data_IF_704885417259
#
_entry.id   IF_704885417259
#
_cell.length_a   1.000
_cell.length_b   1.000
_cell.length_c   1.000
_cell.angle_alpha   90.00
_cell.angle_beta   90.00
_cell.angle_gamma   90.00
#
_symmetry.space_group_name_H-M   'P 1'
#
loop_
_entity.id
_entity.type
_entity.pdbx_description
1 polymer ?
#
# COMPACT_ATOMS: atom_id res chain seq x y z
N UNK A 1 -1.84 -37.63 57.52
CA UNK A 1 -2.00 -38.53 56.43
C UNK A 1 -2.97 -38.09 55.70
N UNK A 2 -3.06 -36.79 54.80
CA UNK A 2 -3.96 -36.61 53.50
C UNK A 2 -2.83 -36.04 52.59
N UNK A 3 -2.89 -36.88 51.42
CA UNK A 3 -2.74 -36.33 50.16
C UNK A 3 -3.37 -35.68 49.43
N UNK A 4 -3.34 -34.63 49.02
CA UNK A 4 -4.25 -33.85 47.67
C UNK A 4 -3.29 -33.20 47.18
N UNK A 5 -2.92 -33.48 45.67
CA UNK A 5 -2.00 -33.37 44.24
C UNK A 5 -2.97 -31.47 44.47
N UNK A 6 -2.00 -31.21 43.46
CA UNK A 6 -2.78 -29.90 42.49
C UNK A 6 -1.76 -29.43 41.46
N UNK A 7 -1.81 -29.74 40.06
CA UNK A 7 -1.27 -29.71 38.97
C UNK A 7 -0.45 -28.51 38.75
N UNK A 8 0.87 -28.80 38.51
CA UNK A 8 1.64 -27.71 37.44
C UNK A 8 0.82 -27.01 36.29
N UNK A 9 0.51 -25.77 36.72
CA UNK A 9 -0.31 -25.11 35.38
C UNK A 9 1.37 -24.70 34.43
N UNK A 10 2.05 -25.11 33.58
CA UNK A 10 2.69 -24.33 32.15
C UNK A 10 1.98 -23.44 31.91
N UNK A 11 1.76 -22.49 31.88
CA UNK A 11 0.90 -21.31 31.32
C UNK A 11 2.10 -21.14 29.78
N UNK A 12 1.44 -21.58 28.90
CA UNK A 12 2.11 -21.56 27.34
C UNK A 12 1.98 -20.33 27.13
N UNK A 13 2.85 -19.11 27.38
CA UNK A 13 2.43 -17.74 26.76
C UNK A 13 2.90 -18.08 25.30
N UNK A 14 1.71 -17.76 24.72
CA UNK A 14 1.50 -17.42 23.29
C UNK A 14 2.47 -16.38 23.30
N UNK A 15 3.57 -16.63 22.43
CA UNK A 15 4.21 -15.56 21.69
C UNK A 15 3.50 -14.41 20.80
N UNK A 16 2.74 -13.47 21.33
CA UNK A 16 2.60 -12.46 20.38
C UNK A 16 4.05 -12.13 19.51
N UNK A 17 3.77 -12.75 18.55
CA UNK A 17 5.05 -12.53 17.25
C UNK A 17 5.00 -11.46 16.78
N UNK A 18 5.71 -10.55 17.05
CA UNK A 18 6.38 -8.99 16.55
C UNK A 18 6.59 -9.84 15.09
N UNK A 19 5.87 -9.28 14.22
CA UNK A 19 6.23 -9.49 13.02
C UNK A 19 7.29 -7.92 12.67
N UNK A 20 8.46 -8.31 12.76
CA UNK A 20 9.50 -7.51 12.86
C UNK A 20 9.31 -7.51 11.62
N UNK A 21 9.60 -6.32 10.80
CA UNK A 21 9.00 -5.68 9.43
C UNK A 21 10.63 -6.54 8.89
N UNK A 22 9.88 -7.64 7.65
CA UNK A 22 10.93 -7.89 6.96
C UNK A 22 11.47 -7.28 6.26
N UNK A 23 12.62 -7.28 5.77
CA UNK A 23 13.89 -6.29 5.04
C UNK A 23 14.13 -6.89 3.64
N UNK A 24 14.31 -6.61 2.51
CA UNK A 24 14.70 -7.39 1.12
C UNK A 24 15.79 -6.95 1.10
N UNK A 25 16.96 -7.13 0.13
CA UNK A 25 18.12 -6.56 -0.25
C UNK A 25 18.93 -5.47 -0.30
N UNK A 26 17.54 -4.88 -0.56
CA UNK A 26 17.89 -3.06 -0.74
C UNK A 26 17.88 -2.73 0.16
N UNK A 27 17.28 -3.40 1.74
CA UNK A 27 16.92 -2.82 2.66
C UNK A 27 15.54 -1.92 2.99
N UNK A 28 14.96 -2.49 2.30
CA UNK A 28 13.66 -1.95 2.55
C UNK A 28 12.86 -2.72 3.08
N UNK A 29 11.69 -2.24 3.98
CA UNK A 29 10.85 -2.69 4.58
C UNK A 29 9.95 -3.95 3.66
N UNK A 30 9.53 -4.82 3.60
CA UNK A 30 8.47 -5.90 3.19
C UNK A 30 7.08 -6.11 3.43
N UNK A 31 5.83 -6.61 2.87
CA UNK A 31 4.88 -7.35 3.23
C UNK A 31 4.94 -8.34 2.01
N UNK A 32 4.61 -9.51 2.75
CA UNK A 32 4.34 -10.89 2.06
C UNK A 32 3.46 -11.04 0.77
N UNK A 33 2.59 -10.06 0.88
CA UNK A 33 1.03 -9.43 -0.12
C UNK A 33 1.42 -8.38 -0.81
N UNK A 34 2.41 -7.89 -1.04
CA UNK A 34 3.04 -7.20 -2.47
C UNK A 34 3.30 -7.98 -3.50
N UNK A 35 3.13 -7.24 -4.80
CA UNK A 35 3.41 -8.11 -5.52
C UNK A 35 4.51 -8.27 -6.35
N UNK A 36 5.27 -9.15 -6.58
CA UNK A 36 6.68 -9.16 -7.46
C UNK A 36 6.28 -8.74 -9.04
N UNK A 37 6.69 -7.63 -9.12
CA UNK A 37 6.17 -7.19 -10.78
C UNK A 37 7.20 -6.79 -11.46
N UNK A 38 7.30 -6.95 -12.60
CA UNK A 38 8.59 -6.61 -13.56
C UNK A 38 8.51 -5.34 -13.91
N UNK A 39 7.47 -4.59 -13.45
CA UNK A 39 7.58 -3.35 -13.21
C UNK A 39 7.41 -2.92 -14.97
N UNK A 40 6.39 -3.32 -15.31
CA UNK A 40 5.63 -2.64 -16.87
C UNK A 40 4.41 -2.24 -16.46
N UNK A 41 4.27 -1.13 -16.28
CA UNK A 41 2.83 -0.39 -15.88
C UNK A 41 1.70 -0.70 -16.87
N UNK A 42 1.64 -0.63 -17.76
CA UNK A 42 0.55 -0.58 -19.02
C UNK A 42 0.23 -2.62 -18.46
N UNK A 43 1.19 -3.36 -18.27
CA UNK A 43 0.84 -4.63 -18.33
C UNK A 43 0.26 -5.32 -16.72
N UNK A 44 0.59 -4.38 -15.80
CA UNK A 44 0.45 -4.28 -14.00
C UNK A 44 -1.03 -4.04 -14.07
N UNK A 45 -1.32 -2.73 -14.76
CA UNK A 45 -2.72 -2.52 -14.88
C UNK A 45 -3.51 -3.64 -15.37
N UNK A 46 -3.31 -3.71 -16.61
CA UNK A 46 -4.04 -4.97 -17.36
C UNK A 46 -4.20 -6.14 -16.79
N UNK A 47 -3.46 -6.63 -16.22
CA UNK A 47 -3.75 -8.19 -15.41
C UNK A 47 -4.57 -8.01 -14.00
N UNK A 48 -3.92 -6.64 -13.31
CA UNK A 48 -4.92 -6.23 -12.46
C UNK A 48 -6.13 -5.67 -12.94
N UNK A 49 -6.49 -5.60 -13.84
CA UNK A 49 -8.02 -5.42 -14.37
C UNK A 49 -8.53 -6.67 -14.85
N UNK A 50 -7.71 -7.68 -15.38
CA UNK A 50 -8.09 -9.42 -15.62
C UNK A 50 -8.70 -9.67 -14.16
N UNK A 51 -8.15 -9.39 -13.16
CA UNK A 51 -8.83 -10.23 -11.59
C UNK A 51 -9.88 -8.92 -10.84
N UNK A 52 -10.46 -8.26 -11.59
CA UNK A 52 -11.17 -7.31 -11.26
C UNK A 52 -9.95 -6.28 -9.79
N UNK A 53 -8.77 -6.05 -10.29
CA UNK A 53 -7.94 -5.16 -9.15
C UNK A 53 -7.81 -3.89 -9.86
N UNK A 54 -7.12 -3.39 -9.02
CA UNK A 54 -6.30 -1.78 -9.37
C UNK A 54 -5.05 -2.03 -9.01
N UNK A 55 -3.97 -1.24 -9.58
CA UNK A 55 -2.89 -1.19 -8.84
C UNK A 55 -2.60 0.29 -8.07
N UNK A 56 -1.48 0.04 -6.41
CA UNK A 56 -1.28 0.76 -6.00
C UNK A 56 0.27 0.38 -6.20
N UNK A 57 1.20 2.08 -6.67
CA UNK A 57 2.79 2.05 -5.82
C UNK A 57 2.93 2.53 -4.65
N UNK A 58 3.61 2.03 -3.52
CA UNK A 58 4.30 2.56 -2.86
C UNK A 58 5.69 2.65 -3.13
N UNK A 59 6.24 4.01 -3.03
CA UNK A 59 7.66 4.56 -3.17
C UNK A 59 8.10 4.90 -1.53
N UNK A 60 9.51 4.00 -1.31
CA UNK A 60 10.18 3.81 -0.22
C UNK A 60 11.55 4.11 -0.46
N UNK A 61 12.20 4.18 0.72
CA UNK A 61 14.04 4.41 0.56
C UNK A 61 14.27 3.46 1.99
N UNK A 62 15.72 3.35 1.47
CA UNK A 62 16.12 2.20 2.86
C UNK A 62 16.50 3.64 3.95
N UNK A 63 16.36 2.80 5.43
CA UNK A 63 16.32 3.95 6.34
C UNK A 63 15.38 4.51 6.48
N UNK A 64 14.20 4.63 5.85
CA UNK A 64 13.07 5.53 6.32
C UNK A 64 12.38 5.05 7.34
N UNK A 65 12.16 5.79 8.49
CA UNK A 65 11.70 5.61 9.46
C UNK A 65 9.74 5.41 9.67
N UNK A 66 9.63 6.14 8.74
CA UNK A 66 7.95 6.37 8.43
C UNK A 66 7.75 5.12 7.73
N UNK A 67 8.16 4.72 7.26
CA UNK A 67 7.94 3.42 5.94
C UNK A 67 8.32 2.10 7.28
N UNK A 68 9.02 1.91 7.84
CA UNK A 68 9.10 1.13 8.81
C UNK A 68 7.39 1.23 9.78
N UNK A 69 7.01 2.16 9.78
CA UNK A 69 6.01 3.00 11.02
C UNK A 69 4.86 2.38 10.01
N UNK A 70 4.84 2.90 9.02
CA UNK A 70 3.64 2.14 7.86
C UNK A 70 3.46 0.74 7.57
N UNK A 71 4.62 -0.18 7.43
CA UNK A 71 4.74 -1.31 7.66
C UNK A 71 4.68 -1.99 8.52
N UNK A 72 5.24 -1.83 10.07
CA UNK A 72 5.07 -2.70 11.46
C UNK A 72 3.36 -1.93 12.18
N UNK A 73 3.24 -0.81 11.26
CA UNK A 73 1.35 -0.29 12.47
C UNK A 73 0.35 -0.52 11.27
N UNK A 74 0.57 -0.56 10.19
CA UNK A 74 -0.60 -0.07 9.37
C UNK A 74 -0.77 -1.60 8.75
N UNK A 75 0.31 -1.68 7.43
CA UNK A 75 0.54 -2.74 6.56
C UNK A 75 0.48 -4.37 6.45
N UNK A 76 1.14 -4.87 8.10
CA UNK A 76 1.22 -5.87 9.02
C UNK A 76 -0.69 -6.33 9.33
N UNK A 77 -1.31 -5.26 9.29
CA UNK A 77 -2.61 -5.63 9.64
C UNK A 77 -3.87 -6.77 8.75
N UNK A 78 -4.29 -7.47 9.64
CA UNK A 78 -5.01 -8.43 8.62
C UNK A 78 -5.87 -7.93 7.93
N UNK A 79 -6.10 -7.20 8.82
CA UNK A 79 -7.50 -6.07 8.29
C UNK A 79 -7.74 -5.26 7.12
N UNK A 80 -6.42 -4.53 6.86
CA UNK A 80 -5.44 -3.54 5.88
C UNK A 80 -5.05 -4.08 4.80
N UNK A 81 -4.39 -5.04 5.39
CA UNK A 81 -4.37 -6.46 4.08
C UNK A 81 -5.47 -7.37 3.34
N UNK A 82 -6.75 -7.57 3.99
CA UNK A 82 -7.50 -7.90 3.36
C UNK A 82 -8.15 -6.87 2.38
N UNK A 83 -8.83 -5.58 3.38
CA UNK A 83 -9.26 -4.29 2.76
C UNK A 83 -8.56 -3.77 1.36
N UNK A 84 -7.10 -4.05 1.47
CA UNK A 84 -6.07 -3.52 0.66
C UNK A 84 -5.95 -5.02 -0.77
N UNK A 85 -5.75 -5.77 -0.66
CA UNK A 85 -5.96 -6.95 -1.72
C UNK A 85 -7.01 -7.38 -2.08
N UNK A 86 -8.14 -6.96 -1.93
CA UNK A 86 -9.27 -7.16 -2.49
C UNK A 86 -9.91 -6.70 -3.69
N UNK A 87 -9.03 -5.44 -4.07
CA UNK A 87 -9.40 -4.27 -4.86
C UNK A 87 -8.00 -3.70 -5.40
N UNK A 88 -6.80 -4.06 -4.60
CA UNK A 88 -5.89 -3.25 -5.17
C UNK A 88 -4.40 -4.73 -5.13
N UNK A 89 -3.83 -4.52 -6.21
CA UNK A 89 -2.71 -4.89 -6.24
C UNK A 89 -1.52 -4.46 -5.88
N UNK A 90 -0.54 -4.06 -5.07
CA UNK A 90 0.41 -3.42 -4.53
C UNK A 90 1.98 -3.74 -4.95
N UNK A 91 2.58 -2.90 -5.12
CA UNK A 91 3.85 -2.75 -6.21
C UNK A 91 4.81 -1.63 -5.15
N UNK A 92 5.83 -2.37 -4.56
CA UNK A 92 6.94 -1.61 -4.21
C UNK A 92 7.47 -1.03 -5.18
N UNK A 93 8.19 0.23 -4.99
CA UNK A 93 9.08 1.10 -5.38
C UNK A 93 10.29 1.37 -4.97
N UNK A 94 11.59 1.48 -5.49
CA UNK A 94 12.77 1.77 -4.38
C UNK A 94 13.28 3.30 -5.40
N UNK A 95 12.87 4.10 -4.11
CA UNK A 95 13.39 5.54 -4.73
C UNK A 95 14.53 5.45 -5.38
N UNK A 96 15.42 4.82 -4.59
CA UNK A 96 16.85 4.49 -5.21
C UNK A 96 17.10 3.22 -6.10
N UNK A 97 16.39 3.43 -6.59
CA UNK A 97 16.35 1.69 -7.31
C UNK A 97 17.15 1.82 -8.72
N UNK A 98 17.52 1.06 -9.22
CA UNK A 98 18.04 0.94 -10.45
C UNK A 98 17.51 -0.52 -11.19
N UNK A 99 16.26 -1.00 -10.94
CA UNK A 99 15.76 -2.11 -12.27
C UNK A 99 14.87 -0.84 -12.63
N UNK A 100 14.80 -1.01 -14.27
CA UNK A 100 14.38 -0.96 -15.42
C UNK A 100 12.92 -0.95 -15.36
N UNK A 101 12.22 -0.22 -15.45
CA UNK A 101 10.57 0.41 -15.71
C UNK A 101 9.82 0.99 -16.32
N UNK A 102 8.98 0.44 -16.95
CA UNK A 102 8.19 0.97 -18.27
C UNK A 102 6.78 1.78 -17.60
N UNK A 103 6.91 3.36 -17.75
CA UNK A 103 5.92 4.33 -17.69
C UNK A 103 4.22 4.01 -18.69
N UNK A 104 3.75 4.46 -17.74
CA UNK A 104 2.20 4.41 -19.25
C UNK A 104 2.68 5.04 -20.77
N UNK A 105 3.71 6.28 -20.48
CA UNK A 105 4.13 6.73 -21.80
C UNK A 105 5.01 5.99 -22.74
N UNK A 106 4.84 4.45 -22.23
CA UNK A 106 6.39 3.72 -22.64
C UNK A 106 7.74 4.11 -22.25
N UNK A 107 8.24 5.24 -21.95
CA UNK A 107 9.91 5.17 -21.58
C UNK A 107 9.73 4.41 -20.24
N UNK A 108 10.86 3.84 -20.75
CA UNK A 108 11.95 2.92 -20.00
C UNK A 108 12.73 3.94 -19.50
N UNK A 109 13.02 3.88 -17.88
CA UNK A 109 13.74 4.30 -17.17
C UNK A 109 13.81 3.68 -15.69
N UNK A 110 15.35 3.71 -15.00
CA UNK A 110 15.68 3.18 -13.70
C UNK A 110 14.65 4.05 -12.78
N UNK A 111 14.42 2.78 -12.16
CA UNK A 111 13.24 3.49 -10.64
C UNK A 111 13.47 4.83 -10.23
N UNK A 112 14.63 5.15 -10.04
CA UNK A 112 15.24 6.48 -9.45
C UNK A 112 14.98 7.45 -10.04
N UNK A 113 15.28 7.75 -11.58
CA UNK A 113 14.68 8.61 -12.62
C UNK A 113 13.29 8.48 -12.45
N UNK A 114 12.30 7.64 -12.64
CA UNK A 114 11.22 7.34 -13.14
C UNK A 114 10.11 7.87 -11.66
N UNK A 115 10.80 7.95 -10.38
CA UNK A 115 10.27 8.69 -9.38
C UNK A 115 10.60 9.95 -9.10
N UNK A 116 11.63 10.81 -9.95
CA UNK A 116 12.17 11.94 -10.15
C UNK A 116 11.17 12.25 -11.15
N UNK A 117 10.83 11.59 -12.42
CA UNK A 117 9.83 12.11 -13.63
C UNK A 117 8.43 11.85 -13.12
N UNK A 118 7.80 11.75 -12.13
CA UNK A 118 6.87 11.35 -11.08
C UNK A 118 6.80 12.56 -10.00
N UNK A 119 7.79 13.05 -9.54
CA UNK A 119 7.91 14.18 -8.76
C UNK A 119 7.40 13.82 -7.22
N UNK A 120 7.86 12.39 -7.15
CA UNK A 120 7.65 11.88 -5.95
C UNK A 120 8.73 11.96 -4.77
N UNK A 121 8.43 13.29 -3.66
CA UNK A 121 9.49 13.49 -2.81
C UNK A 121 9.79 13.38 -1.87
N UNK A 122 8.95 12.45 -1.51
CA UNK A 122 9.18 12.04 0.52
C UNK A 122 8.37 10.67 0.49
N UNK A 123 8.64 10.04 1.22
CA UNK A 123 8.69 8.52 1.57
C UNK A 123 8.16 7.99 3.07
N UNK A 124 7.01 7.20 3.50
CA UNK A 124 6.23 6.80 2.08
C UNK A 124 5.21 7.45 1.06
N UNK A 125 5.12 7.07 0.10
CA UNK A 125 4.16 7.77 -1.17
C UNK A 125 3.46 6.59 -1.51
N UNK A 126 2.40 6.60 -1.47
CA UNK A 126 1.39 5.40 -2.41
C UNK A 126 0.69 6.69 -3.46
N UNK A 127 1.24 6.37 -4.56
CA UNK A 127 -0.13 6.67 -5.47
C UNK A 127 -1.10 5.70 -6.34
N UNK A 128 -2.05 6.07 -6.53
CA UNK A 128 -3.10 5.02 -7.42
C UNK A 128 -3.16 5.61 -8.15
N UNK A 129 -2.98 4.52 -9.25
CA UNK A 129 -2.75 4.28 -10.95
C UNK A 129 -4.53 4.63 -11.20
N UNK A 130 -4.15 4.79 -12.73
CA UNK A 130 -5.78 5.02 -13.46
C UNK A 130 -5.96 3.64 -13.18
N UNK A 131 -7.39 3.23 -13.29
CA UNK A 131 -8.16 1.95 -13.81
C UNK A 131 -7.76 1.68 -15.48
N UNK A 132 -7.95 0.19 -15.79
CA UNK A 132 -7.42 0.18 -17.49
C UNK A 132 -8.74 0.94 -18.72
N UNK A 133 -9.67 1.42 -18.04
CA UNK A 133 -10.55 2.20 -18.66
C UNK A 133 -10.30 3.74 -18.59
N UNK A 134 -9.54 4.18 -18.17
CA UNK A 134 -8.91 5.35 -17.54
C UNK A 134 -7.23 5.37 -17.44
N UNK A 135 -6.45 4.72 -18.11
CA UNK A 135 -5.20 4.74 -18.91
C UNK A 135 -5.77 5.26 -20.14
N UNK A 136 -4.96 6.92 -20.56
CA UNK A 136 -4.60 8.46 -21.35
C UNK A 136 -3.64 7.80 -22.30
N UNK A 137 -3.54 6.95 -23.45
CA UNK A 137 -2.11 6.38 -24.11
C UNK A 137 -1.18 7.66 -24.71
N UNK A 138 0.57 7.47 -24.10
CA UNK A 138 1.42 8.55 -24.54
C UNK A 138 1.35 9.18 -23.54
N UNK A 139 0.15 8.91 -21.89
CA UNK A 139 0.58 10.01 -21.51
C UNK A 139 1.07 9.31 -19.73
N UNK A 140 2.57 9.87 -19.41
CA UNK A 140 2.78 9.45 -18.15
C UNK A 140 2.21 9.54 -17.19
N UNK A 141 2.11 8.43 -16.01
CA UNK A 141 1.42 8.11 -14.76
C UNK A 141 1.38 9.28 -13.60
N UNK A 142 2.52 10.45 -13.82
CA UNK A 142 2.67 11.83 -13.48
C UNK A 142 1.92 12.75 -13.73
N UNK A 143 0.77 12.40 -14.68
CA UNK A 143 0.17 13.35 -15.05
C UNK A 143 -1.25 12.38 -15.50
N UNK A 144 -1.54 11.61 -14.76
CA UNK A 144 -2.77 10.49 -14.80
C UNK A 144 -3.66 9.81 -13.17
N UNK A 145 -1.86 10.24 -12.35
CA UNK A 145 -2.88 9.11 -11.04
C UNK A 145 -3.61 10.10 -10.32
N UNK A 146 -4.30 9.14 -9.94
CA UNK A 146 -5.90 9.46 -9.41
C UNK A 146 -5.55 9.89 -8.08
N UNK A 147 -4.42 9.64 -7.14
CA UNK A 147 -4.58 9.90 -5.94
C UNK A 147 -3.23 9.54 -5.68
N UNK A 148 -2.90 10.76 -4.57
CA UNK A 148 -1.55 10.44 -3.62
C UNK A 148 -1.45 10.39 -2.49
N UNK A 149 -1.09 9.22 -1.51
CA UNK A 149 -0.73 9.59 0.33
C UNK A 149 0.44 9.77 0.39
N UNK A 150 0.77 11.20 0.46
CA UNK A 150 2.40 11.28 0.69
C UNK A 150 3.06 11.09 2.59
N UNK A 151 2.92 10.61 2.59
CA UNK A 151 3.41 10.22 4.07
C UNK A 151 3.11 8.70 4.67
N UNK A 152 3.24 8.28 5.93
CA UNK A 152 2.90 6.93 7.11
C UNK A 152 1.65 7.30 7.45
N UNK A 153 0.40 7.28 6.94
CA UNK A 153 -0.76 7.97 7.63
C UNK A 153 -1.44 6.40 8.43
N UNK A 154 -1.85 6.63 8.99
CA UNK A 154 -3.12 6.21 10.20
C UNK A 154 -3.50 5.06 9.66
N UNK A 155 -4.31 3.71 10.18
CA UNK A 155 -4.74 2.71 9.62
C UNK A 155 -5.98 3.17 9.13
N UNK A 156 -6.93 4.34 9.95
CA UNK A 156 -8.24 4.67 9.40
C UNK A 156 -7.97 5.57 8.24
N UNK A 157 -7.11 6.22 8.00
CA UNK A 157 -6.84 7.28 6.68
C UNK A 157 -6.64 6.36 5.69
N UNK A 158 -5.41 5.05 5.65
CA UNK A 158 -5.59 3.99 4.61
C UNK A 158 -6.56 3.52 4.02
N UNK A 159 -7.29 3.14 4.99
CA UNK A 159 -8.53 2.12 4.73
C UNK A 159 -9.22 3.11 4.07
N UNK A 160 -9.66 4.06 4.53
CA UNK A 160 -10.86 5.34 3.69
C UNK A 160 -10.18 5.95 2.73
N UNK A 161 -8.67 5.97 2.04
CA UNK A 161 -8.45 6.11 0.91
C UNK A 161 -8.44 5.40 0.07
N UNK A 162 -7.91 3.60 0.45
CA UNK A 162 -8.10 2.78 -0.31
C UNK A 162 -9.58 2.60 -0.95
N UNK A 163 -10.80 2.72 0.14
CA UNK A 163 -11.76 2.72 -0.30
C UNK A 163 -12.56 4.20 -1.22
N UNK A 164 -12.25 5.02 -1.23
CA UNK A 164 -12.52 5.98 -1.51
C UNK A 164 -11.80 6.13 -3.24
N UNK A 165 -10.44 5.65 -3.17
CA UNK A 165 -9.92 5.14 -4.46
C UNK A 165 -10.82 3.95 -5.40
N UNK A 166 -11.10 3.13 -4.95
CA UNK A 166 -11.98 1.48 -5.27
C UNK A 166 -13.57 2.55 -5.84
N UNK A 167 -14.25 3.49 -4.87
CA UNK A 167 -15.27 4.18 -5.65
C UNK A 167 -15.51 5.08 -6.36
N UNK A 168 -14.31 5.03 -7.08
CA UNK A 168 -13.66 6.53 -8.35
C UNK A 168 -14.07 7.41 -7.39
N UNK A 169 -13.81 8.10 -6.35
CA UNK A 169 -14.18 9.02 -5.42
C UNK A 169 -13.65 10.53 -6.40
N UNK A 170 -12.16 10.26 -6.60
CA UNK A 170 -11.56 11.44 -7.45
C UNK A 170 -12.44 12.01 -8.42
N UNK A 171 -13.59 11.08 -8.80
CA UNK A 171 -14.46 11.72 -10.30
C UNK A 171 -15.91 12.28 -9.68
N UNK A 172 -16.10 12.62 -8.26
CA UNK A 172 -17.18 13.03 -7.26
C UNK A 172 -17.06 14.04 -7.01
N UNK A 173 -18.04 14.66 -6.64
CA UNK A 173 -18.14 16.04 -5.54
C UNK A 173 -17.67 16.08 -4.26
N UNK A 174 -17.73 14.78 -3.91
CA UNK A 174 -17.22 15.15 -2.31
C UNK A 174 -15.77 14.55 -2.33
N UNK A 175 -15.20 15.46 -1.98
CA UNK A 175 -13.18 15.21 -1.54
C UNK A 175 -13.41 14.23 -0.60
N UNK A 176 -11.92 13.87 -0.49
CA UNK A 176 -11.48 12.60 0.46
C UNK A 176 -11.87 13.17 1.65
N UNK A 177 -11.63 14.55 2.61
CA UNK A 177 -11.60 14.40 3.71
C UNK A 177 -12.56 15.01 3.93
N UNK A 178 -13.50 15.25 3.24
CA UNK A 178 -15.30 15.11 3.83
C UNK A 178 -15.63 13.70 3.92
N UNK A 179 -15.14 12.48 2.93
CA UNK A 179 -15.58 11.31 3.37
C UNK A 179 -14.94 10.84 4.02
N UNK A 180 -13.58 10.87 4.24
CA UNK A 180 -12.74 10.70 5.49
C UNK A 180 -13.45 10.68 7.07
N UNK A 181 -13.79 12.41 7.44
CA UNK A 181 -14.81 12.53 8.19
C UNK A 181 -15.91 11.86 8.57
N UNK A 182 -17.15 11.57 7.42
CA UNK A 182 -18.28 10.80 7.23
C UNK A 182 -17.62 9.30 7.51
N UNK A 183 -16.97 8.36 6.96
CA UNK A 183 -16.52 7.55 7.47
C UNK A 183 -16.23 7.14 9.01
N UNK A 184 -15.21 8.39 9.73
CA UNK A 184 -14.98 8.32 11.08
C UNK A 184 -16.03 8.05 12.18
N UNK A 185 -17.47 9.27 11.17
CA UNK A 185 -18.72 9.17 12.11
C UNK A 185 -19.20 7.65 11.81
N UNK A 186 -19.51 7.12 10.74
CA UNK A 186 -19.85 6.08 10.61
C UNK A 186 -19.36 4.61 11.61
N UNK A 187 -17.99 4.97 11.50
CA UNK A 187 -17.59 3.48 12.53
C UNK A 187 -17.26 3.52 14.35
N UNK A 188 -17.59 5.03 14.50
CA UNK A 188 -18.34 5.55 16.04
C UNK A 188 -19.55 5.25 16.17
N UNK A 189 -20.83 5.39 15.64
CA UNK A 189 -21.58 4.90 15.48
C UNK A 189 -21.94 3.51 15.85
N UNK A 190 -20.98 3.35 15.24
CA UNK A 190 -21.25 1.40 14.91
C UNK A 190 -20.33 0.38 16.07
N UNK A 191 -19.80 1.23 17.34
CA UNK A 191 -19.62 0.67 18.30
C UNK A 191 -20.53 1.22 19.28
#
# INVERSE_FOLDING_TARGET
MRKLLSAMLLGLMAYGGAHAAMMNEDGLHIQPWFLDSFLELNDDINEADANNKRVALIIEQRGCIYCKKMHEEVLSRDDVREAITADFEMIQINMFGDREMLDLDGEALPEKEMVKKWGALFTPTIMFLPAADEVEEGKPLSQQVKSVMPGAFARGTVLDMFSWVTERGYNKDEPFQKYHARKIAERRAAQ
#
